data_IF_873594221778
#
_entry.id   IF_873594221778
#
_cell.length_a   1.000
_cell.length_b   1.000
_cell.length_c   1.000
_cell.angle_alpha   90.00
_cell.angle_beta   90.00
_cell.angle_gamma   90.00
#
_symmetry.space_group_name_H-M   'P 1'
#
loop_
_entity.id
_entity.type
_entity.pdbx_description
1 polymer ?
#
# COMPACT_ATOMS: atom_id res chain seq x y z
N UNK A 1 -1.87 -8.85 1.73
CA UNK A 1 -2.05 -9.36 0.50
C UNK A 1 -3.12 -8.96 0.16
N UNK A 2 -3.17 -8.31 -0.84
CA UNK A 2 -4.78 -7.52 -1.02
C UNK A 2 -5.24 -7.91 -2.95
N UNK A 3 -6.49 -7.86 -2.92
CA UNK A 3 -7.49 -8.08 -4.43
C UNK A 3 -7.55 -6.13 -5.26
N UNK A 4 -6.83 -5.79 -5.98
CA UNK A 4 -6.41 -5.06 -6.76
C UNK A 4 -7.40 -4.28 -7.29
N UNK A 5 -8.11 -4.89 -7.98
CA UNK A 5 -8.81 -4.46 -9.14
C UNK A 5 -10.37 -4.07 -8.71
N UNK A 6 -10.86 -4.22 -7.12
CA UNK A 6 -11.85 -3.29 -7.11
C UNK A 6 -11.94 -2.24 -5.18
N UNK A 7 -10.36 -2.49 -5.09
CA UNK A 7 -9.94 -1.85 -3.78
C UNK A 7 -9.94 -0.40 -3.94
N UNK A 8 -10.23 0.12 -4.91
CA UNK A 8 -10.22 1.77 -5.29
C UNK A 8 -11.70 1.98 -5.03
N UNK A 9 -12.52 1.17 -5.34
CA UNK A 9 -13.78 1.89 -5.22
C UNK A 9 -14.58 1.15 -4.27
N UNK A 10 -13.71 0.42 -2.90
CA UNK A 10 -14.29 -0.41 -1.87
C UNK A 10 -13.84 0.28 -0.75
N UNK A 11 -12.18 0.99 -0.68
CA UNK A 11 -11.59 1.95 0.59
C UNK A 11 -11.28 3.11 0.58
N UNK A 12 -10.99 3.72 1.65
CA UNK A 12 -10.46 4.87 1.59
C UNK A 12 -9.07 5.25 1.67
N UNK A 13 -8.52 6.45 0.92
CA UNK A 13 -7.18 7.39 0.87
C UNK A 13 -7.04 8.16 0.82
N UNK A 14 -5.94 8.73 1.48
CA UNK A 14 -5.93 10.66 1.60
C UNK A 14 -4.38 10.84 0.71
N UNK A 15 -4.84 11.99 -0.49
CA UNK A 15 -3.66 12.32 -0.58
C UNK A 15 -1.89 12.05 0.44
N UNK A 16 -2.08 12.62 0.97
CA UNK A 16 -0.78 13.05 1.89
C UNK A 16 -0.68 11.37 2.64
N UNK A 17 -0.95 9.91 1.98
CA UNK A 17 -0.47 9.01 2.68
C UNK A 17 0.47 8.39 1.33
N UNK A 18 0.74 9.01 0.47
CA UNK A 18 1.99 8.38 -0.27
C UNK A 18 2.67 10.09 -1.11
N UNK A 19 3.97 9.83 -1.07
CA UNK A 19 4.83 11.12 -1.65
C UNK A 19 4.27 11.18 -3.41
N UNK A 20 3.93 10.09 -3.67
CA UNK A 20 3.92 10.22 -5.65
C UNK A 20 2.72 9.74 -6.35
N UNK A 21 1.86 9.15 -5.22
CA UNK A 21 0.35 9.26 -5.67
C UNK A 21 -1.00 9.87 -4.98
N UNK A 22 -1.62 10.17 -6.01
CA UNK A 22 -2.39 11.41 -5.42
C UNK A 22 -3.88 10.14 -5.55
N UNK A 23 -3.72 9.35 -5.67
CA UNK A 23 -5.17 8.34 -5.32
C UNK A 23 -4.66 6.84 -5.13
N UNK A 24 -5.41 6.29 -4.29
CA UNK A 24 -5.29 4.78 -4.20
C UNK A 24 -5.32 3.85 -5.77
N UNK A 25 -5.73 4.06 -6.72
CA UNK A 25 -5.69 3.70 -8.21
C UNK A 25 -4.44 3.84 -8.84
N UNK A 26 -4.36 4.98 -8.09
CA UNK A 26 -2.55 5.31 -9.08
C UNK A 26 -1.73 4.51 -8.27
N UNK A 27 -1.64 4.70 -7.19
CA UNK A 27 -0.71 3.91 -5.78
C UNK A 27 -0.84 2.15 -6.08
N UNK A 28 -1.88 1.92 -7.07
CA UNK A 28 -2.07 0.49 -6.62
C UNK A 28 -1.60 -0.08 -8.58
N UNK A 29 -1.91 0.82 -9.51
CA UNK A 29 -1.77 0.67 -10.22
C UNK A 29 -0.39 -0.37 -10.97
N UNK A 30 0.61 0.34 -10.60
CA UNK A 30 1.59 -0.12 -10.98
C UNK A 30 1.70 -1.95 -10.03
N UNK A 31 1.14 -2.32 -9.54
CA UNK A 31 0.97 -3.61 -9.42
C UNK A 31 0.13 -4.37 -10.21
N UNK A 32 -1.07 -3.90 -10.72
CA UNK A 32 -2.21 -4.40 -11.58
C UNK A 32 -1.05 -4.43 -12.91
N UNK A 33 -0.92 -5.73 -13.27
CA UNK A 33 0.06 -6.37 -14.35
C UNK A 33 -0.97 -5.76 -15.70
N UNK A 34 -1.12 -4.85 -15.96
CA UNK A 34 -1.33 -4.22 -17.37
C UNK A 34 -0.91 -5.76 -18.19
N UNK A 35 -1.04 -6.85 -18.47
CA UNK A 35 -0.91 -7.84 -19.40
C UNK A 35 0.87 -7.30 -20.43
N UNK A 36 1.98 -7.53 -19.38
CA UNK A 36 3.21 -7.93 -20.00
C UNK A 36 3.10 -9.05 -21.02
N UNK A 37 3.23 -9.47 -21.75
CA UNK A 37 3.51 -10.94 -22.41
C UNK A 37 4.37 -11.57 -22.16
N UNK A 38 3.89 -12.40 -21.08
CA UNK A 38 4.70 -13.50 -20.20
C UNK A 38 4.16 -14.59 -21.46
N UNK A 39 5.35 -15.57 -21.38
CA UNK A 39 5.13 -16.53 -22.57
C UNK A 39 4.18 -17.81 -21.47
N UNK A 40 3.39 -17.95 -23.41
CA UNK A 40 2.41 -19.07 -23.15
C UNK A 40 2.18 -19.87 -21.77
N UNK A 41 3.51 -20.32 -21.26
CA UNK A 41 3.75 -21.22 -20.25
C UNK A 41 3.41 -21.13 -18.94
N UNK A 42 2.29 -19.98 -18.81
CA UNK A 42 2.15 -19.36 -17.21
C UNK A 42 1.84 -20.64 -16.21
N UNK A 43 1.68 -21.52 -16.68
CA UNK A 43 1.36 -23.15 -15.49
C UNK A 43 2.25 -24.07 -15.34
N UNK A 44 3.25 -24.52 -16.43
CA UNK A 44 4.47 -25.18 -16.35
C UNK A 44 4.56 -25.36 -17.39
N UNK A 45 5.48 -26.83 -17.56
CA UNK A 45 6.42 -27.65 -18.86
C UNK A 45 5.05 -28.92 -19.18
N UNK A 46 4.20 -28.96 -19.65
CA UNK A 46 3.72 -29.98 -19.53
C UNK A 46 4.12 -31.56 -19.80
N UNK A 47 3.46 -32.57 -19.12
CA UNK A 47 3.72 -33.62 -19.33
C UNK A 47 3.45 -34.45 -20.25
N UNK A 48 3.24 -35.12 -21.14
CA UNK A 48 2.47 -35.88 -21.86
C UNK A 48 1.22 -36.62 -21.42
N UNK A 49 0.12 -37.16 -21.00
CA UNK A 49 -0.69 -37.33 -20.73
C UNK A 49 -0.58 -38.94 -20.51
N UNK A 50 -0.40 -39.45 -21.31
CA UNK A 50 0.01 -41.37 -21.53
C UNK A 50 1.47 -41.48 -20.87
N UNK A 51 2.33 -40.30 -20.25
CA UNK A 51 3.26 -40.61 -19.61
C UNK A 51 3.04 -41.17 -18.06
N UNK A 52 3.91 -42.30 -17.72
CA UNK A 52 3.21 -42.85 -16.24
C UNK A 52 4.89 -42.44 -15.11
N UNK A 53 5.85 -41.37 -15.63
CA UNK A 53 7.25 -41.27 -15.10
C UNK A 53 7.45 -40.06 -15.55
N UNK A 54 8.29 -39.48 -14.71
CA UNK A 54 9.20 -38.24 -15.13
C UNK A 54 10.66 -38.88 -14.13
N UNK A 55 11.65 -37.98 -15.04
CA UNK A 55 13.07 -38.37 -14.56
C UNK A 55 13.98 -37.08 -15.26
N UNK A 56 15.16 -36.97 -14.67
CA UNK A 56 16.08 -36.31 -14.80
C UNK A 56 17.10 -36.36 -15.34
N UNK A 57 17.86 -36.00 -15.95
CA UNK A 57 19.52 -36.41 -16.60
C UNK A 57 20.41 -35.41 -16.24
N UNK A 58 21.43 -36.09 -14.99
CA UNK A 58 21.70 -34.56 -13.95
C UNK A 58 23.35 -35.30 -13.70
N UNK A 59 24.46 -34.33 -13.98
CA UNK A 59 25.43 -34.47 -13.22
C UNK A 59 25.93 -33.11 -12.43
N UNK A 60 25.86 -33.88 -11.38
CA UNK A 60 26.70 -33.25 -9.96
C UNK A 60 28.75 -32.86 -10.02
N UNK A 61 28.65 -31.69 -10.33
CA UNK A 61 30.14 -31.41 -10.09
C UNK A 61 30.33 -30.19 -8.90
N UNK A 62 30.79 -31.24 -8.10
CA UNK A 62 31.17 -30.82 -6.52
C UNK A 62 32.52 -30.69 -6.23
N UNK A 63 33.13 -29.57 -6.02
CA UNK A 63 35.08 -30.12 -5.77
C UNK A 63 35.67 -30.92 -4.53
N UNK A 64 36.54 -31.91 -5.03
CA UNK A 64 37.22 -32.84 -4.27
C UNK A 64 37.27 -32.89 -3.02
N UNK A 65 37.62 -31.44 -2.34
CA UNK A 65 37.58 -31.46 -0.85
C UNK A 65 36.30 -31.59 -0.19
N UNK A 66 34.81 -31.79 -0.73
CA UNK A 66 33.72 -31.92 0.08
C UNK A 66 33.82 -33.12 0.32
N UNK A 67 33.01 -34.00 1.28
CA UNK A 67 32.99 -35.16 2.34
C UNK A 67 32.05 -35.89 1.28
N UNK A 68 32.91 -36.83 1.02
CA UNK A 68 32.11 -38.23 0.28
C UNK A 68 30.73 -38.36 0.63
N UNK A 69 29.89 -39.03 0.39
CA UNK A 69 29.05 -39.88 0.69
C UNK A 69 27.57 -38.74 1.23
N UNK A 70 27.67 -37.78 1.16
CA UNK A 70 26.86 -36.68 1.22
C UNK A 70 25.67 -36.84 0.13
N UNK A 71 24.62 -36.82 0.88
CA UNK A 71 23.10 -37.13 -0.34
C UNK A 71 22.62 -35.76 -1.02
N UNK A 72 22.14 -35.63 -2.51
CA UNK A 72 21.28 -34.38 -2.55
C UNK A 72 20.24 -35.46 -3.42
N UNK A 73 19.25 -34.67 -2.52
CA UNK A 73 17.93 -35.51 -3.43
C UNK A 73 17.66 -34.52 -4.31
N UNK A 74 16.99 -34.91 -5.58
CA UNK A 74 16.10 -34.17 -6.42
C UNK A 74 14.91 -34.50 -6.59
N UNK A 75 14.05 -33.73 -6.76
CA UNK A 75 12.79 -33.44 -6.89
C UNK A 75 12.23 -32.73 -7.65
N UNK A 76 11.58 -33.20 -8.62
CA UNK A 76 10.49 -32.43 -8.99
C UNK A 76 8.83 -32.00 -8.68
N UNK A 77 8.20 -30.76 -8.80
CA UNK A 77 7.20 -30.43 -8.18
C UNK A 77 6.45 -30.76 -9.49
N UNK A 78 5.32 -31.46 -9.41
CA UNK A 78 4.15 -31.75 -10.33
C UNK A 78 2.88 -30.54 -10.24
N UNK A 79 2.30 -29.97 -11.11
CA UNK A 79 0.50 -29.50 -10.62
C UNK A 79 -0.83 -30.34 -11.72
N UNK A 80 -1.51 -30.78 -11.40
CA UNK A 80 -2.83 -31.10 -12.29
C UNK A 80 -3.53 -30.15 -12.61
N UNK A 81 -4.94 -29.93 -13.16
CA UNK A 81 -5.53 -29.15 -13.68
C UNK A 81 -6.14 -28.49 -13.02
N UNK A 82 -6.81 -29.08 -11.27
CA UNK A 82 -7.36 -28.54 -10.31
C UNK A 82 -6.14 -27.68 -9.41
N UNK A 83 -5.01 -27.50 -9.49
CA UNK A 83 -3.95 -26.94 -9.13
C UNK A 83 -3.45 -27.50 -7.84
N UNK A 84 -3.76 -28.33 -7.91
CA UNK A 84 -3.16 -29.44 -6.53
C UNK A 84 -1.12 -30.02 -6.85
N UNK A 85 -0.80 -29.07 -5.72
CA UNK A 85 0.74 -29.74 -6.12
C UNK A 85 1.24 -30.68 -5.51
N UNK A 86 1.91 -31.47 -6.39
CA UNK A 86 3.05 -32.67 -5.68
C UNK A 86 4.01 -33.18 -5.95
N UNK A 87 4.97 -33.16 -4.73
CA UNK A 87 6.52 -33.58 -4.90
C UNK A 87 6.42 -34.58 -5.20
N UNK A 88 7.22 -35.37 -6.47
CA UNK A 88 8.10 -36.62 -6.98
C UNK A 88 9.56 -36.27 -6.02
N UNK A 89 9.98 -37.20 -5.91
CA UNK A 89 11.36 -37.81 -5.64
C UNK A 89 12.07 -38.43 -6.82
N UNK A 90 12.84 -38.07 -7.60
CA UNK A 90 13.29 -38.29 -8.74
C UNK A 90 14.25 -39.10 -8.40
N UNK A 91 15.53 -39.11 -7.26
CA UNK A 91 15.96 -39.94 -7.12
C UNK A 91 17.31 -39.15 -5.55
N UNK A 92 18.59 -39.84 -5.67
CA UNK A 92 19.24 -38.86 -4.69
C UNK A 92 20.81 -39.49 -5.35
N UNK A 93 21.48 -38.33 -5.22
CA UNK A 93 23.06 -38.56 -5.75
C UNK A 93 23.79 -38.08 -4.69
N UNK A 94 25.15 -39.10 -4.12
CA UNK A 94 26.18 -39.42 -3.40
C UNK A 94 26.78 -38.40 -3.46
N UNK A 95 27.62 -37.17 -2.88
CA UNK A 95 28.84 -36.29 -3.50
C UNK A 95 30.63 -37.43 -3.37
N UNK A 96 31.25 -37.08 -4.23
CA UNK A 96 32.79 -37.69 -4.52
C UNK A 96 32.16 -39.14 -4.87
N UNK A 97 31.06 -39.58 -5.49
CA UNK A 97 30.96 -41.11 -6.25
C UNK A 97 30.89 -41.06 -7.72
N UNK A 98 30.31 -39.56 -8.30
CA UNK A 98 30.87 -39.54 -9.76
C UNK A 98 31.71 -38.67 -10.69
N UNK A 99 32.42 -39.00 -11.54
CA UNK A 99 32.90 -37.83 -12.53
C UNK A 99 32.72 -36.59 -13.46
N UNK A 100 33.11 -35.70 -13.22
CA UNK A 100 32.76 -34.35 -13.90
C UNK A 100 32.44 -34.94 -15.41
N UNK A 101 32.01 -36.05 -15.88
CA UNK A 101 31.73 -36.05 -17.26
C UNK A 101 30.87 -37.60 -17.50
N UNK A 102 29.96 -37.63 -16.12
CA UNK A 102 29.25 -38.99 -16.04
C UNK A 102 27.83 -38.30 -15.95
N UNK A 103 26.65 -38.81 -16.45
CA UNK A 103 25.74 -37.94 -15.88
C UNK A 103 24.76 -39.26 -15.60
N UNK A 104 23.79 -38.29 -14.77
CA UNK A 104 22.84 -40.09 -14.35
C UNK A 104 21.73 -39.67 -14.79
N UNK A 105 20.39 -40.89 -14.90
CA UNK A 105 19.46 -40.38 -15.08
C UNK A 105 18.10 -40.66 -13.84
N UNK A 106 18.25 -39.80 -13.01
CA UNK A 106 16.85 -40.42 -12.13
C UNK A 106 15.40 -40.01 -12.74
N UNK A 107 14.90 -41.30 -11.88
CA UNK A 107 13.61 -41.38 -12.44
C UNK A 107 12.67 -41.92 -11.51
N UNK A 108 11.23 -41.36 -11.48
CA UNK A 108 10.45 -41.87 -10.20
C UNK A 108 8.77 -42.10 -11.40
N UNK A 109 8.09 -43.02 -10.64
CA UNK A 109 6.98 -43.19 -11.40
C UNK A 109 5.84 -42.30 -10.37
N UNK A 110 5.06 -42.00 -11.49
CA UNK A 110 3.88 -40.71 -11.22
C UNK A 110 2.89 -41.32 -10.36
N UNK A 111 2.22 -40.80 -9.19
CA UNK A 111 1.53 -41.83 -8.60
C UNK A 111 0.19 -42.06 -8.95
N UNK A 112 0.19 -43.07 -8.53
CA UNK A 112 -1.00 -43.63 -9.83
C UNK A 112 -2.37 -43.44 -8.62
N UNK A 113 -2.13 -43.51 -6.95
CA UNK A 113 -2.67 -43.33 -5.78
C UNK A 113 -3.42 -42.03 -5.96
N UNK A 114 -2.73 -40.91 -6.30
CA UNK A 114 -3.66 -39.72 -5.84
C UNK A 114 -4.16 -39.57 -7.80
N UNK A 115 -5.52 -39.40 -7.93
CA UNK A 115 -5.92 -39.22 -9.01
C UNK A 115 -5.47 -38.33 -9.76
N UNK A 116 -4.55 -38.03 -9.91
CA UNK A 116 -3.85 -36.44 -10.41
C UNK A 116 -4.54 -36.60 -11.87
N UNK A 117 -5.18 -35.26 -12.25
CA UNK A 117 -5.68 -35.05 -13.36
C UNK A 117 -5.44 -34.20 -14.25
N UNK A 118 -5.09 -34.84 -15.52
CA UNK A 118 -4.48 -34.05 -16.75
C UNK A 118 -5.03 -33.28 -17.20
N UNK A 119 -4.07 -31.94 -17.66
CA UNK A 119 -2.96 -32.27 -18.42
C UNK A 119 -1.99 -32.05 -16.83
N UNK A 120 -0.72 -32.84 -16.79
CA UNK A 120 0.23 -32.54 -15.38
C UNK A 120 0.96 -31.42 -15.92
N UNK A 121 1.74 -30.61 -15.21
CA UNK A 121 2.52 -29.96 -15.55
C UNK A 121 3.66 -29.55 -14.56
N UNK A 122 5.11 -29.93 -15.24
CA UNK A 122 6.17 -29.68 -14.26
C UNK A 122 6.16 -28.24 -14.02
N UNK A 123 6.60 -28.25 -12.89
CA UNK A 123 6.34 -26.13 -12.07
C UNK A 123 7.55 -26.16 -11.23
N UNK A 124 8.48 -27.09 -11.19
CA UNK A 124 9.59 -27.26 -10.10
C UNK A 124 10.81 -28.15 -9.91
N UNK A 125 11.71 -27.64 -10.41
CA UNK A 125 12.84 -28.92 -9.79
C UNK A 125 13.67 -28.32 -8.93
N UNK A 126 13.83 -28.87 -8.18
CA UNK A 126 14.38 -28.47 -7.07
C UNK A 126 15.52 -29.57 -6.15
N UNK A 127 16.31 -29.21 -5.49
CA UNK A 127 16.98 -30.07 -5.16
C UNK A 127 17.55 -29.63 -2.66
N UNK A 128 17.48 -31.02 -2.74
CA UNK A 128 18.00 -30.35 -0.69
C UNK A 128 19.08 -31.76 -0.46
N UNK A 129 19.89 -31.08 0.09
CA UNK A 129 20.71 -32.22 0.88
C UNK A 129 19.99 -33.02 2.31
N UNK A 130 20.74 -33.88 2.50
CA UNK A 130 20.59 -34.40 3.60
C UNK A 130 20.60 -33.69 4.79
N UNK A 131 19.49 -33.37 5.91
CA UNK A 131 19.67 -32.82 7.31
C UNK A 131 21.18 -32.79 8.04
N UNK A 132 21.52 -34.00 7.62
CA UNK A 132 23.15 -33.66 8.57
C UNK A 132 24.79 -33.58 7.16
N UNK A 133 24.05 -32.98 6.32
CA UNK A 133 25.23 -32.48 5.15
C UNK A 133 25.05 -30.97 4.87
N UNK A 134 26.18 -30.59 4.72
CA UNK A 134 26.30 -29.12 4.59
C UNK A 134 27.62 -29.20 3.28
N UNK A 135 26.98 -29.14 2.19
CA UNK A 135 27.72 -29.26 0.62
C UNK A 135 27.94 -27.73 0.36
N UNK A 136 29.24 -27.59 0.14
CA UNK A 136 29.77 -26.03 -0.26
C UNK A 136 29.77 -26.15 -1.84
N UNK A 137 29.86 -24.65 -1.85
CA UNK A 137 29.41 -24.32 -3.64
C UNK A 137 29.96 -25.16 -4.21
N UNK A 138 29.00 -25.57 -5.55
CA UNK A 138 28.58 -26.37 -6.94
C UNK A 138 27.87 -26.13 -8.13
N UNK A 139 27.91 -26.91 -8.78
CA UNK A 139 26.99 -26.73 -9.63
C UNK A 139 26.31 -28.50 -9.96
N UNK A 140 25.16 -28.44 -10.58
CA UNK A 140 24.12 -29.84 -11.08
C UNK A 140 24.30 -28.82 -12.54
N UNK A 141 24.33 -30.05 -13.48
CA UNK A 141 24.64 -29.87 -14.78
C UNK A 141 23.27 -31.12 -15.51
N UNK A 142 21.89 -29.91 -15.70
CA UNK A 142 20.77 -30.64 -16.07
C UNK A 142 20.55 -30.62 -17.60
N UNK A 143 20.92 -32.31 -18.19
CA UNK A 143 20.91 -31.96 -19.61
C UNK A 143 19.26 -32.40 -20.47
N UNK A 144 18.63 -33.44 -19.84
CA UNK A 144 17.44 -33.05 -19.68
C UNK A 144 16.28 -33.64 -19.04
N UNK A 145 14.77 -32.91 -19.22
CA UNK A 145 13.94 -33.59 -18.68
C UNK A 145 13.29 -34.95 -19.35
N UNK A 146 12.81 -35.90 -18.84
CA UNK A 146 12.27 -36.95 -19.34
C UNK A 146 11.20 -37.78 -19.32
N UNK A 147 10.37 -38.05 -19.61
CA UNK A 147 8.87 -38.75 -19.53
C UNK A 147 8.90 -39.70 -20.66
N UNK A 148 7.72 -40.64 -20.30
CA UNK A 148 7.29 -41.57 -20.84
C UNK A 148 6.37 -43.13 -20.01
N UNK A 149 6.06 -43.90 -20.82
CA UNK A 149 5.32 -45.12 -20.45
C UNK A 149 5.82 -45.51 -19.10
N UNK A 150 6.91 -46.46 -19.38
CA UNK A 150 7.76 -47.08 -17.87
C UNK A 150 9.37 -46.69 -17.88
N UNK A 151 9.28 -46.76 -16.27
CA UNK A 151 10.73 -46.71 -16.01
C UNK A 151 11.73 -47.52 -16.26
N UNK A 152 11.27 -48.50 -17.08
CA UNK A 152 12.35 -49.92 -17.37
C UNK A 152 12.68 -49.35 -18.61
N UNK A 153 11.72 -49.06 -19.22
CA UNK A 153 12.08 -49.06 -20.99
C UNK A 153 13.23 -47.30 -21.50
N UNK A 154 14.65 -47.75 -21.67
CA UNK A 154 15.11 -46.69 -22.51
C UNK A 154 14.11 -45.70 -23.89
N UNK A 155 13.29 -45.99 -24.41
CA UNK A 155 12.50 -45.15 -24.75
C UNK A 155 12.11 -43.57 -24.25
N UNK A 156 12.49 -42.79 -23.85
CA UNK A 156 12.39 -42.01 -23.08
C UNK A 156 12.47 -40.47 -23.85
N UNK A 157 11.14 -40.01 -23.94
CA UNK A 157 10.81 -38.63 -24.63
C UNK A 157 11.56 -37.33 -23.97
N UNK A 158 12.80 -37.13 -24.48
CA UNK A 158 12.65 -35.87 -23.95
C UNK A 158 12.15 -34.38 -24.26
N UNK A 159 11.65 -34.23 -22.48
CA UNK A 159 10.33 -32.70 -22.78
C UNK A 159 11.32 -30.97 -23.18
N UNK A 160 11.36 -30.91 -24.60
CA UNK A 160 11.68 -30.02 -24.95
C UNK A 160 12.05 -28.40 -24.42
N UNK A 161 10.82 -28.38 -24.19
CA UNK A 161 10.84 -26.93 -23.52
C UNK A 161 11.46 -26.90 -22.34
N UNK A 162 11.96 -27.82 -21.30
CA UNK A 162 12.67 -27.91 -20.51
C UNK A 162 13.81 -26.88 -20.98
N UNK A 163 14.49 -26.95 -21.95
CA UNK A 163 16.01 -26.08 -22.09
C UNK A 163 15.86 -24.84 -22.88
N UNK A 164 14.76 -24.31 -22.47
CA UNK A 164 14.62 -22.88 -22.46
C UNK A 164 14.74 -22.29 -21.33
N UNK A 165 16.05 -21.64 -21.19
CA UNK A 165 16.11 -20.90 -19.83
C UNK A 165 15.25 -19.47 -19.79
N UNK A 166 15.04 -19.14 -20.45
CA UNK A 166 13.82 -17.99 -20.62
C UNK A 166 12.45 -18.43 -19.28
N UNK A 167 12.20 -19.69 -19.48
CA UNK A 167 10.54 -20.07 -18.33
C UNK A 167 11.41 -19.91 -16.77
N UNK A 168 12.73 -20.56 -16.77
CA UNK A 168 13.43 -20.66 -15.63
C UNK A 168 13.18 -19.44 -14.36
N UNK A 169 12.96 -19.80 -13.39
CA UNK A 169 13.78 -18.85 -12.35
C UNK A 169 14.36 -19.55 -11.25
N UNK A 170 15.30 -19.03 -10.59
CA UNK A 170 15.81 -19.78 -9.34
C UNK A 170 15.00 -19.56 -8.21
N UNK A 171 14.74 -20.65 -7.37
CA UNK A 171 14.22 -20.56 -6.31
C UNK A 171 14.93 -19.79 -4.91
N UNK A 172 13.75 -18.63 -4.54
CA UNK A 172 14.61 -17.88 -3.76
C UNK A 172 15.30 -18.52 -2.56
N UNK A 173 16.59 -18.19 -2.62
CA UNK A 173 17.15 -18.77 -1.06
C UNK A 173 17.67 -17.77 -0.13
N UNK A 174 17.91 -17.87 1.51
CA UNK A 174 18.25 -17.13 2.60
C UNK A 174 19.35 -16.76 2.38
N UNK A 175 20.28 -16.82 1.37
CA UNK A 175 21.90 -16.51 1.46
C UNK A 175 21.98 -14.96 0.55
N UNK A 176 23.02 -14.63 1.37
CA UNK A 176 23.26 -13.53 0.54
C UNK A 176 24.13 -13.40 -1.02
N UNK A 177 24.56 -14.07 -1.49
CA UNK A 177 24.94 -14.53 -2.44
C UNK A 177 24.03 -15.54 -3.41
N UNK A 178 23.63 -14.88 -4.10
CA UNK A 178 22.81 -15.35 -5.01
C UNK A 178 23.02 -16.54 -6.32
N UNK A 179 22.17 -17.56 -6.38
CA UNK A 179 22.72 -18.43 -7.11
C UNK A 179 22.99 -18.27 -8.19
N UNK A 180 23.09 -19.25 -9.80
CA UNK A 180 23.14 -19.14 -10.64
C UNK A 180 22.43 -19.99 -11.72
N UNK A 181 21.97 -19.57 -12.83
CA UNK A 181 21.47 -20.29 -13.74
C UNK A 181 22.25 -19.72 -15.00
N UNK A 182 22.70 -21.19 -15.90
CA UNK A 182 23.56 -20.65 -17.38
C UNK A 182 22.78 -21.96 -18.21
N UNK A 183 23.04 -21.76 -19.48
CA UNK A 183 23.07 -22.25 -20.55
C UNK A 183 24.46 -23.52 -20.64
N UNK A 184 24.54 -24.41 -20.94
CA UNK A 184 25.77 -25.22 -21.74
C UNK A 184 25.43 -25.57 -22.98
N UNK A 185 26.96 -25.52 -23.40
CA UNK A 185 26.91 -26.98 -24.64
C UNK A 185 28.67 -27.30 -24.66
N UNK A 186 28.30 -28.60 -24.91
CA UNK A 186 29.71 -29.33 -24.91
C UNK A 186 30.26 -29.18 -26.20
N UNK A 187 31.63 -28.71 -26.23
CA UNK A 187 32.04 -28.78 -27.54
C UNK A 187 32.75 -30.04 -28.06
N UNK A 188 32.32 -31.13 -27.70
CA UNK A 188 32.88 -32.34 -28.26
C UNK A 188 31.16 -33.17 -28.85
N UNK A 189 30.44 -32.96 -28.48
CA UNK A 189 29.11 -33.79 -28.54
C UNK A 189 27.77 -32.49 -28.60
N UNK A 190 27.96 -32.38 -30.19
CA UNK A 190 26.89 -31.32 -30.50
C UNK A 190 25.05 -31.53 -29.98
N UNK A 191 25.40 -32.93 -29.45
CA UNK A 191 23.52 -33.52 -28.55
C UNK A 191 23.37 -32.85 -27.14
N UNK A 192 24.54 -32.97 -26.77
CA UNK A 192 24.13 -32.01 -24.92
C UNK A 192 24.53 -30.33 -24.81
N UNK A 193 23.33 -30.40 -25.26
CA UNK A 193 22.95 -28.78 -24.21
C UNK A 193 21.88 -28.85 -23.26
N UNK A 194 22.12 -27.66 -22.43
CA UNK A 194 21.16 -27.76 -20.92
C UNK A 194 21.59 -26.75 -20.12
N UNK A 195 20.94 -27.13 -19.12
CA UNK A 195 21.16 -26.16 -17.71
C UNK A 195 22.21 -26.27 -17.08
N UNK A 196 23.08 -25.29 -16.51
CA UNK A 196 23.88 -25.38 -15.99
C UNK A 196 23.36 -24.69 -13.93
N UNK A 197 22.81 -25.04 -12.95
CA UNK A 197 22.20 -24.32 -11.73
C UNK A 197 23.79 -24.48 -11.08
N UNK A 198 23.69 -23.59 -10.55
CA UNK A 198 24.91 -23.34 -9.83
C UNK A 198 24.46 -22.68 -8.11
N UNK A 199 25.01 -23.17 -6.80
CA UNK A 199 24.91 -22.51 -5.74
C UNK A 199 26.79 -22.13 -5.12
N UNK A 200 26.50 -20.96 -4.37
CA UNK A 200 27.67 -20.37 -3.59
C UNK A 200 27.58 -20.35 -2.31
N UNK A 201 26.81 -20.70 -1.97
CA UNK A 201 26.37 -20.87 -0.37
C UNK A 201 25.89 -22.22 -0.31
N UNK A 202 26.43 -22.80 0.75
CA UNK A 202 26.46 -24.26 1.60
C UNK A 202 24.64 -24.73 1.49
N UNK A 203 24.98 -25.51 0.42
CA UNK A 203 23.30 -26.42 0.28
C UNK A 203 23.10 -27.20 1.38
N UNK A 204 21.70 -27.24 2.02
CA UNK A 204 21.85 -28.18 3.65
C UNK A 204 20.06 -27.99 3.20
N UNK A 205 19.35 -28.71 4.24
CA UNK A 205 18.07 -28.81 3.70
C UNK A 205 17.29 -27.95 3.27
N UNK A 206 17.51 -26.68 3.21
CA UNK A 206 16.84 -25.27 2.57
C UNK A 206 16.13 -25.84 0.92
N UNK A 207 15.02 -26.15 0.00
CA UNK A 207 14.78 -26.17 -1.40
C UNK A 207 16.05 -25.05 -1.97
N UNK A 208 16.31 -25.52 -2.93
CA UNK A 208 17.41 -24.58 -4.37
C UNK A 208 16.78 -24.91 -5.62
N UNK A 209 16.81 -24.40 -6.39
CA UNK A 209 16.69 -24.83 -7.68
C UNK A 209 15.96 -23.94 -8.19
N UNK A 210 15.21 -24.31 -9.39
CA UNK A 210 14.29 -23.82 -11.03
C UNK A 210 13.13 -24.06 -10.65
N UNK A 211 12.35 -23.07 -10.86
CA UNK A 211 10.68 -22.86 -10.67
C UNK A 211 10.13 -22.28 -11.90
N UNK A 212 9.33 -22.31 -12.28
CA UNK A 212 8.42 -21.15 -13.15
C UNK A 212 7.16 -20.44 -12.65
N UNK A 213 7.34 -19.19 -13.07
CA UNK A 213 6.92 -18.29 -11.87
C UNK A 213 5.14 -18.53 -13.21
N UNK A 214 3.86 -17.95 -11.87
CA UNK A 214 2.59 -17.55 -12.89
C UNK A 214 2.46 -16.82 -13.05
N UNK A 215 3.42 -15.46 -12.90
CA UNK A 215 3.33 -14.26 -12.97
C UNK A 215 4.27 -13.51 -12.86
N UNK A 216 4.00 -11.88 -12.63
CA UNK A 216 5.35 -10.69 -12.78
C UNK A 216 5.77 -11.45 -10.76
N UNK A 217 6.83 -11.77 -11.46
CA UNK A 217 8.09 -11.95 -10.82
C UNK A 217 9.66 -11.05 -10.79
N UNK A 218 10.24 -11.01 -10.07
CA UNK A 218 9.79 -10.83 -8.24
C UNK A 218 8.47 -10.19 -8.56
N UNK A 219 7.43 -10.65 -7.17
CA UNK A 219 6.30 -9.73 -6.99
C UNK A 219 6.12 -8.36 -6.67
N UNK A 220 5.14 -7.54 -7.41
CA UNK A 220 5.20 -6.27 -7.75
C UNK A 220 4.62 -6.07 -6.54
N UNK A 221 5.50 -4.92 -5.24
CA UNK A 221 4.62 -4.67 -3.92
C UNK A 221 4.73 -3.02 -3.66
N UNK A 222 3.79 -2.53 -3.37
CA UNK A 222 3.75 -1.26 -2.18
C UNK A 222 4.46 -1.78 -1.03
N UNK A 223 5.48 -0.45 -0.52
CA UNK A 223 6.11 -0.73 0.46
C UNK A 223 5.85 0.28 1.64
N UNK A 224 6.35 0.52 2.32
CA UNK A 224 6.72 1.53 3.42
C UNK A 224 7.75 2.24 2.50
N UNK A 225 7.83 3.73 3.25
CA UNK A 225 8.65 4.75 2.86
C UNK A 225 10.28 4.63 2.90
N UNK A 226 10.51 3.43 3.66
CA UNK A 226 12.05 3.31 4.18
C UNK A 226 12.65 2.39 2.66
N UNK A 227 11.91 2.00 1.61
CA UNK A 227 12.33 1.71 0.53
C UNK A 227 12.03 2.47 -0.61
N UNK A 228 13.05 2.60 -1.67
CA UNK A 228 12.73 3.03 -2.97
C UNK A 228 12.45 2.37 -4.34
N UNK A 229 11.37 3.08 -4.80
CA UNK A 229 10.87 2.23 -5.91
C UNK A 229 11.76 1.78 -6.62
N UNK A 230 11.67 0.38 -7.55
CA UNK A 230 12.80 -0.28 -8.05
C UNK A 230 13.56 -1.18 -6.79
N UNK A 231 13.55 -1.26 -6.08
CA UNK A 231 14.03 -2.19 -4.74
C UNK A 231 13.75 -3.50 -4.97
N UNK A 232 14.70 -4.65 -5.18
CA UNK A 232 13.79 -5.95 -4.63
C UNK A 232 14.67 -5.71 -3.33
N UNK A 233 13.84 -6.86 -2.46
CA UNK A 233 13.42 -7.40 -1.30
C UNK A 233 12.96 -8.74 -0.99
N UNK A 234 13.83 -9.61 -0.28
CA UNK A 234 13.31 -10.87 0.01
C UNK A 234 13.08 -10.88 1.56
N UNK A 235 11.69 -11.29 1.37
CA UNK A 235 10.66 -11.17 2.77
C UNK A 235 11.04 -13.20 3.29
N UNK A 236 11.18 -13.07 4.70
CA UNK A 236 11.40 -14.39 4.70
C UNK A 236 9.81 -14.69 5.38
N UNK A 237 8.58 -15.92 4.89
CA UNK A 237 7.73 -15.90 5.84
C UNK A 237 7.87 -17.04 6.14
N UNK A 238 7.89 -17.60 7.11
CA UNK A 238 8.13 -19.15 7.47
C UNK A 238 9.91 -19.62 7.10
N UNK A 239 9.79 -20.75 6.23
CA UNK A 239 10.72 -21.16 5.69
C UNK A 239 10.89 -20.57 4.29
N UNK A 240 9.49 -19.98 3.83
CA UNK A 240 9.76 -19.33 2.60
C UNK A 240 9.91 -18.38 2.50
N UNK A 241 10.63 -17.86 1.24
CA UNK A 241 11.58 -16.94 0.54
C UNK A 241 10.39 -15.93 0.14
N UNK A 242 9.90 -15.01 -0.01
CA UNK A 242 9.50 -13.99 -1.14
C UNK A 242 9.88 -12.84 -1.37
N UNK A 243 10.48 -12.68 -2.84
CA UNK A 243 11.36 -11.69 -3.37
C UNK A 243 9.89 -10.98 -3.72
N UNK A 244 10.00 -9.76 -3.70
CA UNK A 244 9.14 -8.54 -4.02
C UNK A 244 9.45 -7.43 -4.60
N UNK A 245 9.61 -6.61 -5.45
CA UNK A 245 9.87 -5.44 -6.08
C UNK A 245 8.94 -4.69 -6.08
N UNK A 246 9.31 -2.95 -5.37
CA UNK A 246 8.82 -2.26 -5.16
C UNK A 246 8.64 -1.57 -5.99
N UNK A 247 7.45 -1.03 -6.55
CA UNK A 247 6.52 -0.42 -7.68
C UNK A 247 6.10 1.13 -7.02
N UNK A 248 6.06 1.12 -5.63
CA UNK A 248 4.85 2.48 -5.35
C UNK A 248 5.58 2.19 -3.37
N UNK A 249 5.30 3.29 -3.21
CA UNK A 249 5.41 3.93 -1.50
C UNK A 249 4.74 4.28 -0.68
N UNK A 250 4.13 3.81 0.37
CA UNK A 250 2.98 5.03 0.89
C UNK A 250 3.33 4.88 2.29
N UNK A 251 2.83 5.82 3.33
CA UNK A 251 3.04 5.91 4.55
C UNK A 251 2.01 5.11 5.33
N UNK A 252 0.65 5.12 4.89
CA UNK A 252 -0.49 5.00 5.69
C UNK A 252 -1.35 3.76 4.72
N UNK A 253 -1.56 3.07 4.42
CA UNK A 253 -2.41 1.71 4.18
C UNK A 253 -3.98 1.38 5.04
N UNK A 254 -4.91 1.24 4.96
CA UNK A 254 -6.04 1.44 5.19
C UNK A 254 -5.60 -0.18 6.05
N UNK A 255 -5.63 -0.47 7.45
CA UNK A 255 -5.82 -1.61 8.75
C UNK A 255 -4.48 -2.17 8.47
N UNK A 256 -3.67 -1.12 8.09
CA UNK A 256 -2.11 -1.32 8.79
C UNK A 256 -1.90 -0.41 9.81
N UNK A 257 -1.45 -0.96 11.06
CA UNK A 257 -0.77 -0.09 11.99
C UNK A 257 0.50 0.17 11.63
N UNK A 258 0.69 1.52 11.82
CA UNK A 258 1.99 2.55 11.49
C UNK A 258 3.22 1.85 12.62
N UNK A 259 2.86 1.19 13.41
CA UNK A 259 3.76 0.18 14.31
C UNK A 259 4.47 -1.23 13.78
N UNK A 260 3.62 -1.55 12.61
CA UNK A 260 3.84 -2.83 11.86
C UNK A 260 4.85 -2.37 10.56
N UNK A 261 5.96 -1.71 10.77
CA UNK A 261 7.15 -1.39 9.72
C UNK A 261 8.20 -2.30 10.07
N UNK A 262 8.83 -2.01 8.52
CA UNK A 262 7.82 -2.32 7.47
C UNK A 262 7.27 -2.82 7.08
N UNK A 263 6.37 -2.95 6.19
CA UNK A 263 5.40 -3.23 5.48
C UNK A 263 5.33 -3.09 4.39
N UNK A 264 4.81 -4.55 3.55
CA UNK A 264 4.56 -4.99 2.37
C UNK A 264 3.27 -5.22 1.67
N UNK A 265 2.80 -4.82 0.85
CA UNK A 265 1.36 -4.81 0.16
C UNK A 265 1.71 -5.43 -1.58
N UNK A 266 0.74 -6.67 -1.04
CA UNK A 266 1.38 -7.43 -2.71
C UNK A 266 -0.38 -7.81 -3.57
N UNK A 267 -0.21 -8.09 -4.30
CA UNK A 267 -1.83 -8.85 -4.91
C UNK A 267 -1.79 -9.89 -4.68
N UNK A 268 -3.31 -10.44 -3.98
CA UNK A 268 -3.46 -11.79 -3.08
C UNK A 268 -3.61 -12.53 -4.46
N UNK A 269 -4.06 -12.38 -5.80
CA UNK A 269 -3.61 -13.37 -6.55
C UNK A 269 -2.28 -13.88 -6.81
N UNK A 270 -1.41 -13.23 -6.99
CA UNK A 270 -0.08 -13.23 -7.22
C UNK A 270 0.58 -14.40 -6.37
N UNK A 271 0.89 -13.84 -5.25
CA UNK A 271 0.63 -14.04 -4.01
C UNK A 271 0.20 -15.36 -3.56
N UNK A 272 -0.86 -15.78 -3.96
CA UNK A 272 -1.25 -17.13 -3.36
C UNK A 272 -0.66 -18.04 -4.42
N UNK A 273 -0.64 -17.60 -6.18
CA UNK A 273 -0.20 -18.33 -7.00
C UNK A 273 0.89 -18.83 -6.78
N UNK A 274 1.70 -17.73 -6.20
CA UNK A 274 3.59 -18.20 -6.03
C UNK A 274 3.36 -18.84 -4.45
N UNK A 275 2.85 -19.09 -3.31
CA UNK A 275 2.98 -19.50 -2.17
C UNK A 275 2.50 -20.94 -2.64
N UNK A 276 1.24 -20.84 -3.09
CA UNK A 276 1.00 -22.91 -3.40
C UNK A 276 2.20 -23.36 -4.24
N UNK A 277 2.74 -22.51 -5.04
CA UNK A 277 3.43 -22.89 -6.22
C UNK A 277 5.10 -23.11 -5.24
N UNK A 278 5.32 -22.66 -4.81
CA UNK A 278 6.66 -22.96 -3.69
C UNK A 278 6.09 -24.50 -2.62
N UNK A 279 5.23 -24.55 -2.71
CA UNK A 279 4.32 -25.30 -1.55
C UNK A 279 3.63 -25.28 -0.35
N UNK A 280 3.53 -23.48 -0.44
CA UNK A 280 2.96 -23.19 0.95
C UNK A 280 1.22 -23.28 0.92
N UNK A 281 0.34 -24.05 1.37
CA UNK A 281 -0.85 -23.79 1.43
C UNK A 281 -1.33 -22.39 1.76
N UNK A 282 -2.23 -22.02 1.19
CA UNK A 282 -3.07 -21.08 1.32
C UNK A 282 -4.16 -21.25 1.96
N UNK A 283 -4.57 -20.08 3.50
CA UNK A 283 -5.71 -20.02 4.37
C UNK A 283 -6.36 -19.46 4.22
N UNK A 284 -6.70 -19.43 3.38
CA UNK A 284 -7.94 -17.94 2.76
C UNK A 284 -7.49 -16.30 2.91
N UNK A 285 -8.80 -15.59 2.97
CA UNK A 285 -8.16 -14.14 3.18
C UNK A 285 -8.76 -13.90 4.61
N UNK A 286 -8.29 -12.87 5.03
CA UNK A 286 -8.05 -12.43 7.08
C UNK A 286 -9.68 -11.44 6.87
N UNK A 287 -9.86 -10.51 5.97
CA UNK A 287 -10.74 -9.38 5.56
C UNK A 287 -11.04 -9.27 4.15
N UNK A 288 -12.62 -9.45 4.55
CA UNK A 288 -13.43 -8.73 3.15
C UNK A 288 -13.98 -7.22 3.61
N UNK A 289 -13.53 -6.50 2.16
CA UNK A 289 -14.52 -5.10 1.72
C UNK A 289 -15.41 -5.01 0.58
N UNK A 290 -16.77 -4.54 1.15
CA UNK A 290 -17.64 -4.61 0.54
C UNK A 290 -18.05 -3.09 0.43
N UNK A 291 -18.15 -2.72 -0.77
CA UNK A 291 -19.03 -1.37 -1.46
C UNK A 291 -20.28 -1.49 -1.39
N UNK A 292 -20.95 -1.12 -1.25
CA UNK A 292 -22.87 -1.53 -1.56
C UNK A 292 -23.19 -0.22 -2.40
N UNK A 293 -24.50 -0.26 -3.40
CA UNK A 293 -24.96 0.65 -4.21
C UNK A 293 -25.47 1.35 -4.05
N UNK A 294 -25.22 3.12 -4.24
CA UNK A 294 -25.79 4.37 -3.85
C UNK A 294 -27.41 4.06 -2.58
N UNK A 295 -28.32 2.69 -3.07
CA UNK A 295 -29.29 3.33 -2.58
C UNK A 295 -29.81 2.45 -1.94
N UNK A 296 -28.95 1.54 -1.72
CA UNK A 296 -29.03 0.23 -0.37
C UNK A 296 -29.12 0.39 0.51
N UNK A 297 -30.44 -0.31 1.43
CA UNK A 297 -30.29 -0.01 2.99
C UNK A 297 -28.94 -0.62 3.63
N UNK A 298 -28.15 -0.03 3.84
CA UNK A 298 -26.67 -0.25 4.45
C UNK A 298 -26.97 -0.78 6.11
N UNK A 299 -28.11 -0.43 6.71
CA UNK A 299 -28.23 -0.85 8.07
C UNK A 299 -29.37 -2.32 8.11
N UNK A 300 -30.16 -2.13 6.72
CA UNK A 300 -30.72 -3.87 6.85
C UNK A 300 -29.63 -4.78 6.25
N UNK A 301 -28.66 -4.53 5.60
CA UNK A 301 -27.36 -5.24 5.17
C UNK A 301 -26.48 -5.39 5.77
N UNK A 302 -26.13 -4.74 6.92
CA UNK A 302 -25.31 -4.62 8.04
C UNK A 302 -26.21 -5.64 9.44
N UNK A 303 -26.90 -5.64 9.31
CA UNK A 303 -27.93 -6.38 10.66
C UNK A 303 -27.82 -7.82 9.84
N UNK A 304 -28.09 -8.00 8.71
CA UNK A 304 -28.32 -9.12 7.70
C UNK A 304 -27.24 -9.97 7.84
N UNK A 305 -26.08 -9.52 7.48
CA UNK A 305 -24.90 -10.46 7.46
C UNK A 305 -24.14 -10.46 8.85
N UNK A 306 -24.56 -9.52 9.98
CA UNK A 306 -24.37 -9.94 11.40
C UNK A 306 -24.91 -11.03 11.84
N UNK A 307 -26.48 -10.86 11.47
CA UNK A 307 -27.32 -11.57 11.85
C UNK A 307 -27.20 -13.55 11.74
N UNK A 308 -26.40 -13.29 10.19
CA UNK A 308 -26.13 -14.72 9.47
C UNK A 308 -24.60 -15.28 9.57
N UNK A 309 -24.15 -14.64 9.96
CA UNK A 309 -22.35 -14.53 9.84
C UNK A 309 -21.56 -14.22 11.29
N UNK A 310 -22.12 -13.69 11.93
CA UNK A 310 -21.64 -13.06 13.49
C UNK A 310 -20.59 -14.32 14.02
N UNK A 311 -21.25 -15.18 13.92
CA UNK A 311 -20.64 -16.68 14.82
C UNK A 311 -19.19 -16.97 13.68
N UNK A 312 -18.70 -16.24 12.50
CA UNK A 312 -17.52 -16.57 11.83
C UNK A 312 -16.52 -15.42 11.64
N UNK A 313 -17.39 -14.64 11.54
CA UNK A 313 -16.86 -12.82 11.08
C UNK A 313 -17.56 -11.64 11.55
N UNK A 314 -16.77 -11.12 11.97
CA UNK A 314 -17.01 -9.30 12.51
C UNK A 314 -17.43 -8.68 11.30
N UNK A 315 -18.45 -8.56 11.23
CA UNK A 315 -19.13 -6.98 10.55
C UNK A 315 -18.92 -5.73 10.82
N UNK A 316 -18.12 -5.10 10.54
CA UNK A 316 -18.05 -3.63 10.45
C UNK A 316 -18.23 -2.31 9.75
N UNK A 317 -19.33 -1.97 10.61
CA UNK A 317 -20.08 -0.95 9.34
C UNK A 317 -19.26 0.62 9.42
N UNK A 318 -18.54 0.90 8.43
CA UNK A 318 -17.65 2.05 8.21
C UNK A 318 -18.86 3.27 8.88
N UNK A 319 -20.02 3.47 7.89
CA UNK A 319 -20.95 4.88 8.54
C UNK A 319 -21.26 4.88 9.68
N UNK A 320 -21.74 3.73 10.20
CA UNK A 320 -22.03 3.61 11.77
C UNK A 320 -20.87 4.46 12.85
N UNK A 321 -19.58 3.58 12.19
CA UNK A 321 -18.59 4.18 13.12
C UNK A 321 -17.80 5.40 13.11
N UNK A 322 -17.88 6.25 11.61
CA UNK A 322 -17.91 7.41 11.16
C UNK A 322 -19.28 8.16 12.18
N UNK A 323 -20.02 7.61 12.32
CA UNK A 323 -21.42 8.56 13.03
C UNK A 323 -20.88 8.53 14.73
N UNK A 324 -20.71 7.72 14.75
CA UNK A 324 -20.39 7.24 16.48
C UNK A 324 -19.25 8.05 16.71
N UNK A 325 -17.70 8.40 15.91
CA UNK A 325 -16.60 9.27 16.35
C UNK A 325 -17.33 10.51 16.07
N UNK A 326 -18.42 10.64 15.10
CA UNK A 326 -19.14 12.38 14.63
C UNK A 326 -19.74 12.75 16.31
N UNK A 327 -20.82 11.89 16.79
CA UNK A 327 -21.57 12.07 17.79
C UNK A 327 -20.84 12.49 19.22
N UNK A 328 -19.48 11.47 19.10
CA UNK A 328 -18.89 11.05 20.34
C UNK A 328 -18.37 12.81 20.68
N UNK A 329 -18.70 13.54 22.03
CA UNK A 329 -18.23 15.27 21.93
C UNK A 329 -16.93 14.83 22.67
N UNK A 330 -15.67 13.47 22.71
CA UNK A 330 -14.67 13.85 23.10
C UNK A 330 -13.85 13.75 21.69
N UNK A 331 -14.36 13.39 21.07
CA UNK A 331 -13.72 12.98 19.62
C UNK A 331 -14.60 13.69 18.02
N UNK A 332 -15.05 14.73 18.65
CA UNK A 332 -15.50 15.78 17.55
C UNK A 332 -16.98 16.27 17.74
N UNK A 333 -17.83 15.76 18.29
CA UNK A 333 -19.43 15.95 18.04
C UNK A 333 -19.76 17.46 18.41
N UNK A 334 -19.33 17.79 19.62
CA UNK A 334 -19.32 19.31 19.90
C UNK A 334 -18.70 20.21 19.30
N UNK A 335 -18.01 19.65 18.31
CA UNK A 335 -17.00 21.17 17.47
C UNK A 335 -18.13 21.75 16.76
N UNK A 336 -19.09 21.21 15.89
CA UNK A 336 -19.77 21.96 15.12
C UNK A 336 -20.66 23.11 16.10
N UNK A 337 -21.12 22.68 17.34
CA UNK A 337 -22.08 23.51 18.63
C UNK A 337 -21.00 24.70 18.82
N UNK A 338 -19.63 24.16 19.30
CA UNK A 338 -18.51 25.06 19.52
C UNK A 338 -17.94 25.84 18.52
N UNK A 339 -18.12 25.71 16.68
CA UNK A 339 -17.96 27.18 15.87
C UNK A 339 -18.75 27.92 16.24
N UNK A 340 -20.20 27.64 16.25
CA UNK A 340 -21.37 28.54 15.85
C UNK A 340 -21.55 28.98 17.37
N UNK A 341 -21.13 28.76 18.55
CA UNK A 341 -20.47 29.77 19.47
C UNK A 341 -19.35 30.88 19.39
N UNK A 342 -18.36 30.01 19.11
CA UNK A 342 -17.13 30.90 18.18
C UNK A 342 -17.62 32.02 17.04
N UNK A 343 -18.12 32.00 16.47
CA UNK A 343 -18.79 32.57 15.51
C UNK A 343 -19.55 34.00 15.95
N UNK A 344 -20.00 33.56 17.07
CA UNK A 344 -20.63 34.37 18.35
C UNK A 344 -20.24 35.56 18.27
N UNK A 345 -19.26 34.68 19.41
CA UNK A 345 -18.46 35.38 20.08
C UNK A 345 -17.19 36.49 19.47
N UNK A 346 -17.42 36.08 18.05
CA UNK A 346 -16.02 36.62 16.85
C UNK A 346 -17.09 38.05 16.73
N UNK A 347 -18.62 37.54 15.94
CA UNK A 347 -19.30 38.79 15.76
C UNK A 347 -19.34 39.66 16.96
N UNK A 348 -19.51 39.47 17.80
CA UNK A 348 -19.98 40.24 19.11
C UNK A 348 -18.20 41.30 19.47
N UNK A 349 -17.23 40.29 19.33
CA UNK A 349 -16.14 40.89 19.97
C UNK A 349 -15.85 42.16 18.41
N UNK A 350 -16.18 41.68 17.54
CA UNK A 350 -16.07 42.77 16.17
C UNK A 350 -17.10 43.72 15.92
N UNK A 351 -17.98 43.70 16.76
CA UNK A 351 -18.98 44.87 17.09
C UNK A 351 -18.47 45.54 18.07
N UNK A 352 -18.48 45.41 19.17
CA UNK A 352 -17.97 45.61 20.27
C UNK A 352 -16.62 46.41 19.62
N UNK A 353 -15.72 45.99 19.46
CA UNK A 353 -14.27 46.57 18.89
C UNK A 353 -14.42 48.07 17.75
N UNK A 354 -14.87 47.80 16.66
CA UNK A 354 -15.81 48.45 15.48
C UNK A 354 -16.74 49.70 15.92
N UNK A 355 -17.46 49.37 16.95
CA UNK A 355 -18.27 50.28 17.44
C UNK A 355 -17.45 51.59 18.83
N UNK A 356 -16.56 50.83 19.54
CA UNK A 356 -16.04 51.33 20.20
C UNK A 356 -14.88 52.65 19.75
N UNK A 357 -14.13 51.64 18.08
CA UNK A 357 -13.30 52.60 17.25
C UNK A 357 -14.01 53.52 16.80
N UNK A 358 -14.69 53.15 16.19
CA UNK A 358 -15.94 53.89 15.48
C UNK A 358 -16.36 55.17 16.12
N UNK A 359 -16.59 55.29 17.64
CA UNK A 359 -17.23 56.42 18.49
C UNK A 359 -15.79 57.50 19.11
N UNK A 360 -15.12 56.39 19.07
CA UNK A 360 -13.38 57.05 19.77
C UNK A 360 -13.20 58.13 18.90
N UNK A 361 -13.17 57.92 17.30
CA UNK A 361 -12.04 58.11 15.84
C UNK A 361 -13.53 59.56 15.64
N UNK A 362 -14.99 59.06 15.81
CA UNK A 362 -15.88 60.11 15.97
C UNK A 362 -15.66 61.17 16.74
N UNK A 363 -15.26 61.50 17.81
CA UNK A 363 -14.77 62.39 19.45
C UNK A 363 -13.46 63.22 18.35
N UNK A 364 -12.41 62.23 18.21
CA UNK A 364 -11.12 62.79 17.85
C UNK A 364 -11.67 63.87 16.65
N UNK A 365 -12.42 63.46 15.67
CA UNK A 365 -12.23 64.03 14.67
C UNK A 365 -13.35 65.11 14.24
N UNK A 366 -13.84 65.21 15.85
CA UNK A 366 -15.17 66.33 15.47
C UNK A 366 -15.19 67.70 15.44
N UNK A 367 -13.55 68.31 15.40
CA UNK A 367 -13.70 69.47 14.87
C UNK A 367 -13.50 69.82 13.22
N UNK A 368 -12.78 68.47 12.62
CA UNK A 368 -12.93 68.31 11.74
C UNK A 368 -13.81 68.05 10.72
N UNK A 369 -14.97 67.65 11.54
CA UNK A 369 -15.97 67.55 11.11
C UNK A 369 -16.98 68.77 10.76
N UNK A 370 -16.97 69.90 11.88
CA UNK A 370 -17.20 71.13 11.62
C UNK A 370 -16.77 71.75 10.53
N UNK A 371 -15.57 71.81 10.46
CA UNK A 371 -14.75 72.32 9.58
C UNK A 371 -15.20 71.93 8.20
N UNK A 372 -15.48 70.66 7.93
CA UNK A 372 -15.67 70.20 6.73
C UNK A 372 -17.46 70.29 6.04
N UNK A 373 -18.18 70.52 7.22
CA UNK A 373 -19.47 70.60 7.06
C UNK A 373 -19.87 72.17 6.96
N UNK A 374 -18.83 72.77 7.41
CA UNK A 374 -18.71 74.52 6.77
C UNK A 374 -18.09 74.60 5.21
N UNK A 375 -17.36 73.48 5.11
CA UNK A 375 -16.89 73.33 3.72
C UNK A 375 -17.89 72.87 2.46
N UNK A 376 -19.33 72.49 2.90
CA UNK A 376 -20.27 71.85 2.02
C UNK A 376 -20.79 70.33 2.31
N UNK A 377 -19.37 69.83 2.78
CA UNK A 377 -19.73 68.19 2.71
C UNK A 377 -21.40 68.00 3.00
N UNK A 378 -21.79 66.57 2.46
CA UNK A 378 -23.08 65.77 2.62
C UNK A 378 -22.80 64.94 3.94
N UNK A 379 -23.65 64.36 4.61
CA UNK A 379 -23.96 63.68 6.10
C UNK A 379 -23.91 62.40 4.69
N UNK A 380 -23.70 61.74 3.91
CA UNK A 380 -23.21 60.60 2.81
C UNK A 380 -22.27 60.83 2.47
N UNK A 381 -21.14 61.55 2.47
CA UNK A 381 -19.95 61.47 1.98
C UNK A 381 -18.92 61.32 3.29
N UNK A 382 -19.49 61.85 4.63
CA UNK A 382 -19.17 61.60 5.69
C UNK A 382 -19.13 59.63 6.37
N UNK A 383 -20.53 59.58 6.07
CA UNK A 383 -20.67 58.07 6.63
C UNK A 383 -19.61 57.29 5.21
N UNK A 384 -19.75 57.33 3.77
CA UNK A 384 -18.94 57.00 3.30
C UNK A 384 -17.34 56.91 3.55
N UNK A 385 -16.99 58.15 4.34
CA UNK A 385 -15.72 57.91 4.84
C UNK A 385 -15.19 56.99 5.77
N UNK A 386 -16.01 56.77 6.82
CA UNK A 386 -16.01 55.84 7.94
C UNK A 386 -16.42 54.63 7.12
N UNK A 387 -16.95 54.08 6.47
CA UNK A 387 -17.14 52.77 5.65
C UNK A 387 -15.93 52.21 5.12
N UNK A 388 -15.01 53.24 4.33
CA UNK A 388 -14.00 53.65 3.79
C UNK A 388 -12.73 53.00 4.77
N UNK A 389 -12.73 53.80 5.96
CA UNK A 389 -11.88 53.50 6.92
C UNK A 389 -12.04 52.31 7.89
N UNK A 390 -13.23 51.85 7.98
CA UNK A 390 -12.83 49.86 8.09
C UNK A 390 -12.91 49.06 7.67
N UNK A 391 -13.40 49.31 5.82
CA UNK A 391 -12.96 48.71 5.21
C UNK A 391 -11.56 48.36 5.12
N UNK A 392 -10.54 49.55 4.94
CA UNK A 392 -8.99 49.02 5.45
C UNK A 392 -8.85 48.62 6.63
N UNK A 393 -9.32 48.95 7.65
CA UNK A 393 -9.59 47.77 8.31
C UNK A 393 -9.64 46.32 8.78
N UNK A 394 -10.75 46.43 8.16
CA UNK A 394 -11.06 45.19 7.42
C UNK A 394 -9.85 44.11 6.29
N UNK A 395 -9.36 44.68 5.73
CA UNK A 395 -8.82 44.49 4.74
C UNK A 395 -7.27 44.12 4.85
N UNK A 396 -6.88 44.80 6.37
CA UNK A 396 -5.36 44.22 6.67
C UNK A 396 -5.79 43.28 7.72
N UNK A 397 -6.55 43.20 8.61
CA UNK A 397 -7.02 42.62 9.75
C UNK A 397 -7.25 41.36 9.85
N UNK A 398 -8.12 40.53 8.55
CA UNK A 398 -8.57 39.78 8.11
C UNK A 398 -7.99 38.67 7.73
N UNK A 399 -6.49 39.45 6.64
CA UNK A 399 -5.11 38.24 6.69
C UNK A 399 -4.45 38.18 7.59
N UNK A 400 -4.17 39.29 8.16
CA UNK A 400 -3.29 39.21 9.28
C UNK A 400 -3.69 37.67 10.51
N UNK A 401 -5.33 38.18 10.80
CA UNK A 401 -5.92 37.34 11.54
C UNK A 401 -5.98 35.55 10.83
N UNK A 402 -6.15 35.83 9.82
CA UNK A 402 -5.86 34.15 9.39
C UNK A 402 -4.67 33.96 9.46
N UNK A 403 -3.72 34.72 8.70
CA UNK A 403 -2.08 34.25 9.28
C UNK A 403 -2.28 33.74 10.49
N UNK A 404 -2.09 34.61 11.51
CA UNK A 404 -1.93 34.44 13.28
C UNK A 404 -2.81 32.62 13.47
N UNK A 405 -4.46 32.90 13.07
CA UNK A 405 -5.28 31.94 13.27
C UNK A 405 -4.29 30.62 12.79
N UNK A 406 -3.86 30.31 11.46
CA UNK A 406 -3.33 28.93 10.77
C UNK A 406 -1.93 28.66 11.30
N UNK A 407 -1.03 30.13 11.85
CA UNK A 407 -0.10 29.43 12.85
C UNK A 407 -0.25 28.69 14.13
N UNK A 408 -1.65 29.47 15.00
CA UNK A 408 -1.79 28.98 16.08
C UNK A 408 -2.53 27.61 16.12
N UNK A 409 -3.43 27.63 15.03
CA UNK A 409 -3.80 25.89 14.63
C UNK A 409 -3.01 25.01 14.71
N UNK A 410 -1.70 25.36 13.29
CA UNK A 410 -0.83 24.61 13.16
C UNK A 410 0.16 24.01 14.36
N UNK A 411 -0.09 24.74 15.38
CA UNK A 411 0.95 24.73 16.30
C UNK A 411 -0.05 23.98 17.91
N UNK A 412 -1.23 23.88 17.69
CA UNK A 412 -1.95 23.39 18.55
C UNK A 412 -2.14 21.85 17.90
N UNK A 413 -2.58 21.61 16.58
CA UNK A 413 -2.78 20.26 15.76
C UNK A 413 -1.39 19.49 16.20
N UNK A 414 -0.33 19.45 16.20
CA UNK A 414 0.95 19.09 16.76
C UNK A 414 0.54 18.65 17.87
N UNK A 415 0.36 19.04 18.92
CA UNK A 415 0.27 18.75 20.28
C UNK A 415 -1.13 16.98 20.41
N UNK A 416 -2.39 17.71 19.43
CA UNK A 416 -3.49 16.83 19.77
C UNK A 416 -3.25 15.89 18.54
N UNK A 417 -2.13 15.32 18.30
CA UNK A 417 -1.97 13.96 17.36
C UNK A 417 -1.34 12.94 18.30
N UNK A 418 -1.44 13.47 19.56
CA UNK A 418 -1.18 12.28 20.45
C UNK A 418 -2.00 11.68 21.11
N UNK A 419 -2.11 10.34 21.20
CA UNK A 419 -3.11 9.69 22.15
C UNK A 419 -2.93 10.06 23.44
N UNK A 420 -4.12 9.30 24.37
CA UNK A 420 -3.91 9.44 25.99
C UNK A 420 -2.56 8.59 26.62
N UNK A 421 -2.19 7.68 25.47
CA UNK A 421 -1.17 6.56 25.52
C UNK A 421 -0.16 6.79 25.34
N UNK A 422 0.67 8.00 24.48
CA UNK A 422 1.29 8.68 24.19
C UNK A 422 1.99 8.21 22.47
N UNK A 423 0.78 7.84 22.05
CA UNK A 423 1.10 7.41 20.59
C UNK A 423 0.64 8.15 19.50
N UNK A 424 1.22 8.55 18.25
CA UNK A 424 0.71 9.09 17.15
C UNK A 424 -1.14 8.52 17.07
N UNK A 425 -1.49 9.89 16.93
CA UNK A 425 -2.93 9.47 16.07
C UNK A 425 -3.13 9.28 14.67
N UNK A 426 -3.30 7.77 13.92
CA UNK A 426 -3.46 7.03 12.23
C UNK A 426 -4.92 7.42 11.90
N UNK A 427 -4.92 7.62 11.20
CA UNK A 427 -4.10 8.57 9.98
C UNK A 427 -3.79 9.89 11.10
N UNK A 428 -2.57 10.47 10.39
CA UNK A 428 -1.97 11.89 11.31
C UNK A 428 -3.31 12.92 11.18
N UNK A 429 -3.64 13.78 11.73
CA UNK A 429 -4.23 15.10 11.70
C UNK A 429 -4.09 16.14 10.59
N UNK A 430 -5.20 16.52 9.41
CA UNK A 430 -4.54 17.39 8.44
C UNK A 430 -5.65 18.39 8.28
N UNK A 431 -5.11 19.94 8.31
CA UNK A 431 -5.96 20.93 7.81
C UNK A 431 -7.25 20.67 7.27
N UNK A 432 -8.21 20.72 7.22
CA UNK A 432 -9.81 20.61 6.77
C UNK A 432 -10.00 22.12 6.67
N UNK A 433 -10.35 22.72 5.50
CA UNK A 433 -10.87 24.30 5.91
C UNK A 433 -11.74 24.05 4.53
N UNK A 434 -12.87 24.16 5.87
CA UNK A 434 -14.82 24.41 5.10
C UNK A 434 -15.10 25.59 5.01
N UNK A 435 -14.39 25.57 3.42
CA UNK A 435 -14.93 27.47 2.99
C UNK A 435 -16.52 28.06 3.31
N UNK A 436 -17.39 27.00 3.39
CA UNK A 436 -18.97 27.66 3.38
C UNK A 436 -18.75 28.11 4.88
N UNK A 437 -17.96 27.25 6.11
CA UNK A 437 -17.92 28.37 7.36
C UNK A 437 -17.05 29.44 6.96
N UNK A 438 -16.30 29.51 6.56
CA UNK A 438 -15.06 30.25 6.69
C UNK A 438 -16.01 31.82 5.66
N UNK A 439 -16.59 31.50 4.55
CA UNK A 439 -17.61 32.40 4.01
C UNK A 439 -18.80 33.09 4.93
N UNK A 440 -19.07 32.10 5.54
CA UNK A 440 -20.21 32.73 6.49
C UNK A 440 -19.86 33.42 7.63
N UNK A 441 -18.67 33.59 8.32
CA UNK A 441 -18.18 34.15 9.10
C UNK A 441 -17.08 35.43 8.83
N UNK A 442 -17.09 35.47 7.49
CA UNK A 442 -16.57 36.70 6.66
C UNK A 442 -17.41 37.66 6.55
N UNK A 443 -18.60 36.95 5.85
CA UNK A 443 -19.92 37.84 5.78
C UNK A 443 -20.56 38.29 6.98
N UNK A 444 -20.59 37.45 8.05
CA UNK A 444 -21.03 38.22 9.82
C UNK A 444 -20.15 39.13 10.29
N UNK A 445 -18.76 38.82 10.14
CA UNK A 445 -17.97 40.18 10.02
C UNK A 445 -17.82 41.04 9.35
N UNK A 446 -18.29 41.26 8.21
CA UNK A 446 -18.67 42.52 7.38
C UNK A 446 -19.57 42.88 8.30
N UNK A 447 -20.91 42.46 8.06
CA UNK A 447 -22.38 42.71 8.80
C UNK A 447 -21.97 43.41 9.86
N UNK A 448 -21.18 42.69 11.16
CA UNK A 448 -20.78 43.55 12.34
C UNK A 448 -20.25 44.67 11.97
N UNK A 449 -19.41 44.73 10.86
CA UNK A 449 -18.41 46.01 10.48
C UNK A 449 -19.62 47.44 9.93
N UNK A 450 -20.96 46.75 8.98
CA UNK A 450 -21.22 47.92 9.00
C UNK A 450 -22.24 48.59 9.92
N UNK A 451 -23.46 47.27 10.61
CA UNK A 451 -23.85 47.69 11.94
C UNK A 451 -23.07 48.80 12.95
N UNK A 452 -21.78 48.15 13.15
CA UNK A 452 -21.01 49.11 14.36
C UNK A 452 -20.96 50.29 13.50
N UNK A 453 -20.30 50.75 12.22
CA UNK A 453 -20.77 51.83 11.47
C UNK A 453 -22.18 52.85 11.90
N UNK A 454 -22.91 52.07 11.77
CA UNK A 454 -24.28 52.56 11.73
C UNK A 454 -24.55 53.14 13.51
N UNK A 455 -24.09 52.10 14.53
CA UNK A 455 -24.27 52.20 15.83
C UNK A 455 -23.48 53.77 15.96
N UNK A 456 -22.12 53.62 15.71
CA UNK A 456 -21.25 54.37 15.91
C UNK A 456 -21.79 56.14 15.35
N UNK A 457 -22.30 56.37 14.35
CA UNK A 457 -22.71 57.11 13.35
C UNK A 457 -24.30 57.74 14.24
N UNK A 458 -24.89 56.83 14.84
CA UNK A 458 -26.01 57.32 16.02
C UNK A 458 -25.77 58.02 16.75
N UNK A 459 -24.60 56.97 18.11
CA UNK A 459 -24.35 57.74 18.79
C UNK A 459 -23.31 59.01 18.91
N UNK A 460 -22.53 59.05 17.78
CA UNK A 460 -21.64 60.40 17.57
C UNK A 460 -23.11 61.73 17.32
N UNK A 461 -23.97 61.51 16.71
CA UNK A 461 -24.98 62.77 16.03
C UNK A 461 -25.69 62.84 17.38
N UNK A 462 -25.91 61.69 18.36
CA UNK A 462 -26.83 62.40 19.48
C UNK A 462 -26.26 63.73 20.30
N UNK A 463 -25.40 64.17 20.09
CA UNK A 463 -24.33 64.96 21.05
C UNK A 463 -24.90 66.22 20.53
N UNK A 464 -25.86 67.35 21.28
CA UNK A 464 -26.22 68.41 20.89
C UNK A 464 -24.92 69.09 20.43
N UNK A 465 -24.93 70.00 19.26
CA UNK A 465 -23.89 70.89 18.49
C UNK A 465 -23.73 72.32 19.34
N UNK A 466 -25.22 72.79 20.79
CA UNK A 466 -25.04 73.55 21.77
C UNK A 466 -23.57 73.30 22.63
N UNK A 467 -23.43 72.21 23.26
CA UNK A 467 -22.54 71.70 23.89
C UNK A 467 -20.78 71.67 23.65
N UNK A 468 -20.72 71.81 22.48
CA UNK A 468 -19.58 71.92 21.55
C UNK A 468 -18.13 73.28 21.66
N UNK A 469 -19.43 74.13 21.43
CA UNK A 469 -18.75 75.50 21.45
C UNK A 469 -18.43 75.85 22.85
N UNK A 470 -19.24 75.34 24.32
CA UNK A 470 -18.90 75.77 25.99
C UNK A 470 -17.48 74.40 26.05
N UNK A 471 -16.77 73.85 25.32
CA UNK A 471 -15.66 73.30 26.21
C UNK A 471 -14.77 73.22 25.20
N UNK A 472 -14.34 74.72 24.52
CA UNK A 472 -13.40 75.11 23.93
C UNK A 472 -13.01 76.55 24.81
N UNK A 473 -13.60 76.68 25.89
CA UNK A 473 -13.23 77.28 27.05
C UNK A 473 -12.58 76.81 27.35
#
# INVERSE_FOLDING_TARGET
AIEPYNLGGTSWFREDFSEHSSSLDELIRPMMSESINFPATRDGIPIPDKDRYIGIKVNVDVPDFVRKNQWIKFTARISDSYGHYTNIELGEIATGTHTRETYETLSASLPSQFNLIPPLLVTSVFVTASPSSNIPSGSIHISSLISGDDTINEFHTSIPEFNSIQQWKLLPNTTQTPDSLKTFQTPSDSELSGLTFSWFSDLNGDERGLFVPTGPFPLPTISSPEFSIGDIVHIQAGREIIPLKVVGTTQFFPTISPRLKPFFIVPVTEYVNYATRIGRPYKGPEEFWLSLEENADRKLIASTLNERLSNFIEVKDRDASVSMALNNPLSGGAWRSLTLVAMFVLVLTSLVSLTTHGVLTSYRTRTDVVVTRVLGLTKLQMILSLIIEKLFICLIGIPAGWAMGTMFYSWILGYMDTTQSGQPIVPPMIIDTQLNIVIVSLCLVLLSAIVAVVLASLIGLHHKTSDILRSAD
#
